data_IF_561412859444
#
_entry.id   IF_561412859444
#
_cell.length_a   1.000
_cell.length_b   1.000
_cell.length_c   1.000
_cell.angle_alpha   90.00
_cell.angle_beta   90.00
_cell.angle_gamma   90.00
#
_symmetry.space_group_name_H-M   'P 1'
#
loop_
_entity.id
_entity.type
_entity.pdbx_description
1 polymer ?
#
# COMPACT_ATOMS: atom_id res chain seq x y z
N UNK A 1 -37.24 24.23 -7.77
CA UNK A 1 -35.93 23.79 -6.81
C UNK A 1 -35.55 22.94 -7.58
N UNK A 2 -34.22 23.39 -8.35
CA UNK A 2 -33.27 22.24 -8.37
C UNK A 2 -32.40 21.68 -7.51
N UNK A 3 -32.83 20.01 -7.19
CA UNK A 3 -32.20 19.50 -6.75
C UNK A 3 -30.99 19.65 -6.36
N UNK A 4 -29.94 20.42 -5.52
CA UNK A 4 -28.28 20.07 -5.56
C UNK A 4 -27.61 18.58 -5.17
N UNK A 5 -27.47 18.01 -6.56
CA UNK A 5 -26.84 16.70 -6.02
C UNK A 5 -25.93 16.40 -5.04
N UNK A 6 -26.04 16.10 -3.78
CA UNK A 6 -25.49 16.56 -2.81
C UNK A 6 -23.72 15.80 -3.16
N UNK A 7 -22.92 15.86 -3.70
CA UNK A 7 -21.70 15.48 -4.25
C UNK A 7 -20.59 14.68 -2.92
N UNK A 8 -21.09 14.03 -2.57
CA UNK A 8 -20.28 12.68 -1.76
C UNK A 8 -18.82 12.50 -1.84
N UNK A 9 -18.22 13.42 -1.21
CA UNK A 9 -16.55 13.23 -1.17
C UNK A 9 -15.87 12.89 0.12
N UNK A 10 -15.43 11.36 -0.46
CA UNK A 10 -14.39 10.66 0.98
C UNK A 10 -12.84 10.81 0.65
N UNK A 11 -12.75 11.66 1.83
CA UNK A 11 -11.44 12.09 2.22
C UNK A 11 -10.51 11.31 3.33
N UNK A 12 -9.43 10.83 2.94
CA UNK A 12 -8.37 9.83 3.44
C UNK A 12 -7.78 11.22 3.94
N UNK A 13 -8.07 10.99 5.64
CA UNK A 13 -7.24 12.21 6.72
C UNK A 13 -6.59 11.14 7.31
N UNK A 14 -5.19 11.92 8.20
CA UNK A 14 -4.16 11.32 9.00
C UNK A 14 -4.50 12.26 10.30
N UNK A 15 -4.45 11.62 11.16
CA UNK A 15 -4.59 12.21 12.90
C UNK A 15 -3.62 13.29 12.76
N UNK A 16 -2.82 14.02 12.07
CA UNK A 16 -1.75 14.62 11.93
C UNK A 16 -2.50 15.77 11.27
N UNK A 17 -2.92 15.35 10.13
CA UNK A 17 -3.81 16.73 9.42
C UNK A 17 -4.79 16.91 10.00
N UNK A 18 -5.86 16.05 10.52
CA UNK A 18 -6.74 16.60 11.63
C UNK A 18 -6.69 17.37 12.43
N UNK A 19 -5.90 17.22 13.40
CA UNK A 19 -5.35 18.38 14.48
C UNK A 19 -4.50 19.62 13.71
N UNK A 20 -4.46 19.28 12.42
CA UNK A 20 -3.89 20.76 11.92
C UNK A 20 -4.74 22.24 11.30
N UNK A 21 -6.04 20.80 11.01
CA UNK A 21 -6.82 21.72 10.35
C UNK A 21 -8.38 22.21 11.52
N UNK A 22 -7.93 21.80 12.69
CA UNK A 22 -8.71 21.66 13.86
C UNK A 22 -8.41 22.99 14.74
N UNK A 23 -6.91 24.05 14.19
CA UNK A 23 -6.88 24.99 15.06
C UNK A 23 -7.20 25.94 14.30
N UNK A 24 -8.16 26.92 15.74
CA UNK A 24 -8.55 28.05 15.61
C UNK A 24 -8.06 29.52 15.08
N UNK A 25 -8.26 30.35 14.25
CA UNK A 25 -7.71 31.37 14.63
C UNK A 25 -8.80 32.51 14.18
N UNK A 26 -9.38 33.04 15.46
CA UNK A 26 -9.85 34.39 15.78
C UNK A 26 -11.31 34.84 14.43
N UNK A 27 -11.38 35.72 14.05
CA UNK A 27 -12.95 35.75 12.95
C UNK A 27 -12.23 35.73 11.53
N UNK A 28 -11.43 35.06 11.37
CA UNK A 28 -10.61 34.52 10.16
C UNK A 28 -11.27 33.30 9.66
N UNK A 29 -11.20 32.92 7.83
CA UNK A 29 -11.59 31.72 7.88
C UNK A 29 -10.51 30.90 8.16
N UNK A 30 -11.30 29.27 9.16
CA UNK A 30 -10.25 28.47 10.30
C UNK A 30 -9.65 27.51 8.72
N UNK A 31 -8.75 26.94 9.19
CA UNK A 31 -8.26 25.82 8.19
C UNK A 31 -9.03 24.84 7.95
N UNK A 32 -9.78 24.57 8.61
CA UNK A 32 -10.83 23.82 7.79
C UNK A 32 -11.90 24.37 6.80
N UNK A 33 -12.22 25.54 7.34
CA UNK A 33 -13.05 25.95 6.24
C UNK A 33 -12.40 26.59 4.98
N UNK A 34 -11.22 26.87 4.41
CA UNK A 34 -10.37 27.13 3.68
C UNK A 34 -9.80 26.02 2.98
N UNK A 35 -9.61 24.51 3.97
CA UNK A 35 -9.51 23.19 3.25
C UNK A 35 -10.84 23.03 2.28
N UNK A 36 -12.35 23.27 2.90
CA UNK A 36 -13.13 22.75 2.70
C UNK A 36 -13.95 24.02 0.96
N UNK A 37 -13.06 24.90 1.07
CA UNK A 37 -13.23 25.68 0.17
C UNK A 37 -12.42 25.78 -1.00
N UNK A 38 -11.72 25.18 -0.93
CA UNK A 38 -10.53 24.31 -2.16
C UNK A 38 -11.26 23.18 -2.31
N UNK A 39 -12.25 22.21 -1.78
CA UNK A 39 -12.51 21.16 -1.89
C UNK A 39 -13.52 21.90 -3.21
N UNK A 40 -14.52 22.49 -2.64
CA UNK A 40 -15.64 23.19 -3.47
C UNK A 40 -15.30 23.45 -4.59
N UNK A 41 -14.51 24.55 -4.67
CA UNK A 41 -13.26 24.96 -5.85
C UNK A 41 -13.34 24.25 -7.13
N UNK A 42 -12.43 23.20 -6.47
CA UNK A 42 -11.85 21.62 -7.25
C UNK A 42 -13.11 20.92 -7.92
N UNK A 43 -14.30 20.88 -6.94
CA UNK A 43 -15.17 20.01 -7.65
C UNK A 43 -15.85 20.87 -8.87
N UNK A 44 -16.42 22.28 -8.56
CA UNK A 44 -16.64 23.17 -9.38
C UNK A 44 -16.03 23.29 -10.68
N UNK A 45 -14.77 23.32 -10.75
CA UNK A 45 -13.79 23.88 -11.56
C UNK A 45 -13.60 24.85 -11.94
N UNK A 46 -13.38 25.65 -10.67
CA UNK A 46 -13.04 26.59 -10.65
C UNK A 46 -12.24 27.87 -11.05
N UNK A 47 -12.57 28.52 -12.17
CA UNK A 47 -10.93 29.74 -12.39
C UNK A 47 -11.57 31.17 -12.03
N UNK A 48 -10.44 31.32 -11.42
CA UNK A 48 -9.92 32.44 -10.72
C UNK A 48 -10.34 33.41 -12.00
N UNK A 49 -11.79 34.67 -11.61
CA UNK A 49 -11.57 35.80 -12.63
C UNK A 49 -10.67 36.26 -13.69
N UNK A 50 -9.55 36.89 -12.44
CA UNK A 50 -8.10 37.07 -13.38
C UNK A 50 -7.43 36.48 -13.88
N UNK A 51 -8.09 35.29 -14.10
CA UNK A 51 -7.54 34.33 -15.54
C UNK A 51 -8.74 33.82 -16.52
N UNK A 52 -9.38 34.43 -16.33
CA UNK A 52 -11.10 33.65 -17.62
C UNK A 52 -10.90 34.12 -19.10
N UNK A 53 -9.44 34.64 -19.56
CA UNK A 53 -8.83 34.98 -20.53
C UNK A 53 -7.93 34.08 -21.52
N UNK A 54 -7.42 32.97 -20.48
CA UNK A 54 -6.84 32.02 -20.81
C UNK A 54 -7.88 30.77 -20.78
N UNK A 55 -7.86 29.96 -21.96
CA UNK A 55 -9.07 28.66 -21.97
C UNK A 55 -7.84 27.73 -21.33
N UNK A 56 -8.12 27.73 -20.23
CA UNK A 56 -7.27 26.47 -19.53
C UNK A 56 -8.39 25.26 -19.08
N UNK A 57 -8.27 24.26 -19.83
CA UNK A 57 -9.05 22.94 -19.41
C UNK A 57 -8.53 21.95 -18.41
N UNK A 58 -9.08 22.39 -17.32
CA UNK A 58 -9.32 21.88 -16.22
C UNK A 58 -9.57 20.41 -16.16
N UNK A 59 -9.13 19.53 -15.11
CA UNK A 59 -9.71 17.92 -15.37
C UNK A 59 -10.13 18.14 -14.40
N UNK A 60 -10.72 17.34 -14.01
CA UNK A 60 -12.04 17.12 -12.88
C UNK A 60 -11.09 17.20 -11.57
N UNK A 61 -11.47 17.91 -10.24
CA UNK A 61 -11.17 18.00 -8.69
C UNK A 61 -9.83 18.71 -9.63
N UNK A 62 -10.31 19.76 -10.40
CA UNK A 62 -8.71 21.08 -10.48
C UNK A 62 -9.56 22.04 -10.28
N UNK A 63 -8.87 23.04 -9.63
CA UNK A 63 -9.43 24.51 -9.58
C UNK A 63 -7.78 25.50 -10.09
N UNK A 64 -8.44 26.51 -10.74
CA UNK A 64 -7.16 27.81 -11.02
C UNK A 64 -7.47 28.34 -10.32
N UNK A 65 -6.40 29.08 -9.57
CA UNK A 65 -6.38 29.91 -8.48
C UNK A 65 -5.18 31.10 -8.79
N UNK A 66 -5.24 32.16 -7.96
CA UNK A 66 -3.76 32.78 -7.60
C UNK A 66 -3.72 32.84 -6.08
N UNK A 67 -2.48 33.20 -5.67
CA UNK A 67 -2.72 33.23 -4.04
C UNK A 67 -2.81 34.58 -3.49
N UNK A 68 -3.32 35.69 -4.08
CA UNK A 68 -3.77 36.79 -4.06
C UNK A 68 -4.83 36.54 -3.63
N UNK A 69 -5.89 35.76 -4.54
CA UNK A 69 -7.39 35.94 -4.70
C UNK A 69 -7.79 34.76 -3.37
N UNK A 70 -7.15 33.73 -2.99
CA UNK A 70 -7.34 33.33 -1.99
C UNK A 70 -6.98 33.54 -0.83
N UNK A 71 -5.82 34.52 -0.66
CA UNK A 71 -5.64 35.53 0.93
C UNK A 71 -7.02 36.69 0.77
N UNK A 72 -7.05 36.84 -0.23
CA UNK A 72 -8.32 38.17 0.08
C UNK A 72 -9.96 37.32 0.09
N UNK A 73 -9.69 36.30 0.21
CA UNK A 73 -10.97 35.56 0.49
C UNK A 73 -11.20 35.00 1.27
N UNK A 74 -10.16 34.53 2.01
CA UNK A 74 -9.98 34.23 2.80
C UNK A 74 -9.05 34.83 4.13
N UNK A 75 -8.84 35.80 3.77
CA UNK A 75 -8.75 37.13 4.73
C UNK A 75 -7.32 36.87 5.59
N UNK A 76 -6.30 36.34 4.81
CA UNK A 76 -4.95 35.63 5.25
C UNK A 76 -4.02 36.69 4.56
N UNK A 77 -2.68 36.44 5.57
CA UNK A 77 -1.52 36.90 4.60
C UNK A 77 -1.28 36.28 3.77
N UNK A 78 -1.11 36.38 2.62
CA UNK A 78 -0.12 35.59 1.63
C UNK A 78 0.79 34.73 1.82
N UNK A 79 1.10 35.11 2.57
CA UNK A 79 2.60 34.19 3.43
C UNK A 79 2.02 32.66 3.86
N UNK A 80 0.70 33.24 4.98
CA UNK A 80 -0.58 31.81 5.47
C UNK A 80 -0.90 30.92 4.39
N UNK A 81 -0.87 31.81 3.54
CA UNK A 81 -1.75 30.57 2.39
C UNK A 81 -0.90 29.75 1.82
N UNK A 82 0.57 30.53 1.45
CA UNK A 82 1.74 29.52 0.88
C UNK A 82 1.60 28.90 1.67
N UNK A 83 2.17 28.38 2.83
CA UNK A 83 2.02 27.83 4.04
C UNK A 83 1.19 26.65 4.41
N UNK A 84 0.25 26.91 4.43
CA UNK A 84 -1.23 26.50 4.35
C UNK A 84 -1.38 25.16 3.15
N UNK A 85 -1.23 25.76 2.02
CA UNK A 85 -0.93 24.67 0.97
C UNK A 85 0.49 24.25 1.16
N UNK A 86 1.43 24.31 1.45
CA UNK A 86 2.95 23.62 1.59
C UNK A 86 2.58 22.40 2.34
N UNK A 87 1.70 22.85 3.50
CA UNK A 87 1.63 22.05 4.68
C UNK A 87 0.68 20.46 3.95
N UNK A 88 -0.39 21.05 2.95
CA UNK A 88 -1.97 20.05 2.64
C UNK A 88 -1.17 19.23 1.74
N UNK A 89 -0.04 19.68 0.69
CA UNK A 89 1.05 19.00 -0.32
C UNK A 89 1.65 18.43 0.61
N UNK A 90 2.55 18.20 1.36
CA UNK A 90 3.04 18.00 2.36
C UNK A 90 2.30 16.27 3.07
N UNK A 91 0.82 16.66 3.28
CA UNK A 91 0.02 15.62 3.64
C UNK A 91 -0.48 15.16 2.51
N UNK A 92 0.00 15.18 1.53
CA UNK A 92 -0.60 14.31 0.13
C UNK A 92 -2.09 14.77 -0.16
N UNK A 93 -2.76 15.71 0.28
CA UNK A 93 -3.81 16.41 -0.03
C UNK A 93 -4.37 17.06 -1.34
N UNK A 94 -3.11 17.30 -2.21
CA UNK A 94 -3.27 18.30 -3.07
C UNK A 94 -2.14 18.36 -3.25
N UNK A 95 -2.09 18.63 -4.83
CA UNK A 95 -0.81 19.06 -5.90
C UNK A 95 -1.08 20.02 -6.04
N UNK A 96 0.16 21.02 -6.43
CA UNK A 96 0.20 22.27 -7.22
C UNK A 96 0.53 22.29 -8.33
N UNK A 97 -0.12 22.31 -9.35
CA UNK A 97 1.14 22.49 -10.72
C UNK A 97 1.41 24.77 -10.71
N UNK A 98 2.42 24.80 -10.52
CA UNK A 98 2.77 26.47 -10.06
C UNK A 98 2.89 26.97 -11.88
N UNK A 99 2.28 27.83 -11.97
CA UNK A 99 2.53 29.02 -13.17
C UNK A 99 2.97 30.36 -12.65
N UNK A 100 3.49 31.25 -13.36
CA UNK A 100 4.01 32.24 -13.55
C UNK A 100 3.36 33.45 -12.28
N UNK A 101 2.18 33.38 -12.56
CA UNK A 101 1.25 34.15 -11.61
C UNK A 101 0.07 33.75 -10.78
N UNK A 102 -0.17 32.09 -10.97
CA UNK A 102 -1.05 31.43 -10.99
C UNK A 102 -0.87 29.97 -10.27
N UNK A 103 -1.71 28.93 -10.09
CA UNK A 103 -1.48 27.25 -9.70
C UNK A 103 -2.75 27.25 -9.84
N UNK A 104 -2.57 25.95 -10.64
CA UNK A 104 -3.42 24.54 -10.57
C UNK A 104 -3.39 23.78 -9.38
N UNK A 105 -4.13 23.75 -8.53
CA UNK A 105 -4.58 23.11 -7.20
C UNK A 105 -5.16 21.57 -7.80
N UNK A 106 -5.04 20.32 -8.37
CA UNK A 106 -5.80 19.18 -8.11
C UNK A 106 -5.68 18.47 -6.55
N UNK A 107 -6.89 18.55 -6.01
CA UNK A 107 -7.59 18.18 -4.95
C UNK A 107 -7.85 16.57 -4.97
N UNK A 108 -6.83 15.88 -3.87
CA UNK A 108 -7.12 14.23 -3.77
C UNK A 108 -8.33 13.61 -2.83
N UNK A 109 -9.11 13.84 -4.11
CA UNK A 109 -10.55 12.60 -3.33
C UNK A 109 -10.21 11.65 -3.55
N UNK A 110 -10.79 10.40 -3.35
CA UNK A 110 -11.30 9.71 -2.75
C UNK A 110 -12.76 9.42 -3.73
N UNK A 111 -12.62 9.24 -4.55
CA UNK A 111 -13.86 8.88 -5.36
C UNK A 111 -15.24 7.89 -4.92
N UNK A 112 -16.29 8.56 -4.05
CA UNK A 112 -17.28 7.64 -3.58
C UNK A 112 -18.63 7.73 -4.55
N UNK A 113 -18.10 8.19 -6.04
CA UNK A 113 -19.14 7.72 -6.76
C UNK A 113 -18.31 6.75 -8.05
N UNK A 114 -18.91 5.58 -8.38
CA UNK A 114 -18.15 5.15 -10.04
C UNK A 114 -17.60 5.21 -10.66
N UNK A 115 -16.49 5.21 -10.47
CA UNK A 115 -15.24 5.04 -11.78
C UNK A 115 -15.69 3.37 -12.45
N UNK A 116 -15.66 3.50 -13.62
CA UNK A 116 -14.91 2.27 -14.16
C UNK A 116 -14.35 1.44 -13.65
N UNK A 117 -14.12 0.03 -13.74
CA UNK A 117 -12.78 -0.26 -12.49
C UNK A 117 -11.70 -0.38 -13.37
N UNK A 118 -10.98 0.46 -13.62
CA UNK A 118 -9.61 0.43 -13.69
C UNK A 118 -8.82 -0.72 -13.25
N UNK A 119 -8.87 -1.90 -14.57
CA UNK A 119 -8.74 -3.15 -13.66
C UNK A 119 -7.35 -3.66 -12.91
N UNK A 120 -6.64 -2.59 -12.66
CA UNK A 120 -5.61 -2.59 -12.06
C UNK A 120 -5.35 -2.10 -10.42
N UNK A 121 -6.20 -1.34 -10.40
CA UNK A 121 -6.40 -0.39 -8.78
C UNK A 121 -7.02 -1.32 -7.98
N UNK A 122 -7.64 -2.29 -8.30
CA UNK A 122 -8.56 -2.94 -7.23
C UNK A 122 -7.91 -4.23 -6.48
N UNK A 123 -7.12 -4.99 -7.37
CA UNK A 123 -6.64 -6.04 -6.52
C UNK A 123 -5.41 -5.24 -6.12
N UNK A 124 -4.56 -4.25 -6.17
CA UNK A 124 -3.97 -3.43 -5.22
C UNK A 124 -4.21 -3.51 -3.88
N UNK A 125 -5.76 -2.44 -4.05
CA UNK A 125 -6.07 -2.15 -2.94
C UNK A 125 -7.04 -3.27 -1.92
N UNK A 126 -6.92 -4.51 -2.81
CA UNK A 126 -7.34 -5.64 -2.06
C UNK A 126 -5.96 -6.10 -0.83
N UNK A 127 -4.80 -6.22 -1.47
CA UNK A 127 -3.49 -6.70 -1.28
C UNK A 127 -3.43 -5.99 -0.08
N UNK A 128 -3.45 -4.64 -0.22
CA UNK A 128 -3.16 -3.91 0.97
C UNK A 128 -3.68 -4.28 2.08
N UNK A 129 -5.31 -4.13 2.27
CA UNK A 129 -6.12 -4.67 2.93
C UNK A 129 -6.20 -6.17 3.76
N UNK A 130 -5.86 -7.06 3.00
CA UNK A 130 -5.56 -8.23 3.27
C UNK A 130 -4.14 -8.20 4.40
N UNK A 131 -2.95 -7.47 3.85
CA UNK A 131 -1.56 -7.47 4.71
C UNK A 131 -1.91 -6.43 6.04
N UNK A 132 -2.70 -5.99 5.49
CA UNK A 132 -2.98 -5.01 7.09
C UNK A 132 -3.79 -5.97 8.55
N UNK A 133 -4.83 -6.71 7.72
CA UNK A 133 -5.15 -7.69 9.28
C UNK A 133 -4.14 -9.04 9.35
N UNK A 134 -3.24 -9.38 8.16
CA UNK A 134 -2.67 -10.30 8.50
C UNK A 134 -1.30 -9.52 9.15
N UNK A 135 -0.60 -9.20 9.22
CA UNK A 135 0.49 -8.08 9.69
C UNK A 135 -0.16 -8.46 11.33
N UNK A 136 -1.66 -7.59 11.49
CA UNK A 136 -1.82 -8.12 13.07
C UNK A 136 -1.71 -10.08 13.23
N UNK A 137 -1.95 -10.88 12.49
CA UNK A 137 -2.14 -11.87 12.86
C UNK A 137 -0.63 -12.35 13.12
N UNK A 138 -0.10 -11.91 12.09
CA UNK A 138 1.71 -12.35 12.21
C UNK A 138 1.92 -12.17 13.26
N UNK A 139 1.91 -10.33 14.56
CA UNK A 139 2.51 -10.27 15.65
C UNK A 139 2.01 -10.70 16.32
N UNK A 140 0.52 -11.50 16.81
CA UNK A 140 -0.09 -12.25 17.54
C UNK A 140 -1.38 -10.94 17.63
N UNK A 141 -1.55 -10.21 17.68
CA UNK A 141 -2.56 -9.08 17.94
C UNK A 141 -4.02 -9.93 17.87
N UNK A 142 -4.05 -10.64 16.41
CA UNK A 142 -5.22 -11.22 16.48
C UNK A 142 -5.12 -12.89 16.44
N UNK A 143 -6.16 -13.91 16.46
CA UNK A 143 -5.96 -15.37 16.04
C UNK A 143 -6.25 -15.54 14.77
N UNK A 144 -6.07 -16.95 14.45
CA UNK A 144 -6.13 -17.30 12.82
C UNK A 144 -8.21 -17.32 12.69
N UNK A 145 -8.78 -17.56 13.77
CA UNK A 145 -10.30 -17.49 12.98
C UNK A 145 -10.43 -15.93 12.90
N UNK A 146 -10.50 -15.36 13.28
CA UNK A 146 -10.50 -13.85 13.69
C UNK A 146 -10.11 -13.84 12.56
N UNK A 147 -8.26 -13.50 12.09
CA UNK A 147 -7.84 -13.49 10.59
C UNK A 147 -8.72 -13.65 9.61
N UNK A 148 -8.94 -14.90 9.45
CA UNK A 148 -9.73 -15.79 8.50
C UNK A 148 -11.15 -15.00 8.58
N UNK A 149 -12.09 -14.90 9.20
CA UNK A 149 -13.22 -14.25 8.98
C UNK A 149 -12.86 -12.53 8.52
N UNK A 150 -11.93 -11.85 8.91
CA UNK A 150 -11.68 -10.73 8.09
C UNK A 150 -10.48 -10.60 6.96
N UNK A 151 -10.40 -11.44 6.24
CA UNK A 151 -9.94 -11.99 5.34
C UNK A 151 -10.82 -12.46 4.33
N UNK A 152 -11.49 -13.28 4.65
CA UNK A 152 -13.02 -13.87 3.89
C UNK A 152 -14.09 -12.90 3.59
N UNK A 153 -14.73 -11.28 4.72
CA UNK A 153 -15.21 -9.97 4.22
C UNK A 153 -14.44 -9.58 3.10
N UNK A 154 -12.98 -9.32 3.37
CA UNK A 154 -12.31 -8.61 2.62
C UNK A 154 -12.48 -8.84 0.85
N UNK A 155 -12.57 -9.97 0.76
CA UNK A 155 -12.93 -10.90 -0.67
C UNK A 155 -13.76 -10.97 -0.72
N UNK A 156 -14.89 -11.13 0.09
CA UNK A 156 -16.30 -10.98 -0.53
C UNK A 156 -17.10 -9.70 -1.10
N UNK A 157 -16.34 -8.60 -0.37
CA UNK A 157 -16.44 -7.36 -0.31
C UNK A 157 -15.94 -6.77 -1.79
N UNK A 158 -14.50 -7.32 -2.38
CA UNK A 158 -14.23 -6.95 -3.25
C UNK A 158 -15.16 -7.68 -4.46
N UNK A 159 -15.74 -8.72 -4.63
CA UNK A 159 -16.44 -9.32 -5.68
C UNK A 159 -17.55 -8.94 -5.45
N UNK A 160 -18.11 -8.40 -4.75
CA UNK A 160 -19.72 -7.72 -4.42
C UNK A 160 -19.73 -6.36 -4.97
N UNK A 161 -18.33 -5.61 -4.69
CA UNK A 161 -17.76 -4.27 -5.15
C UNK A 161 -17.94 -3.91 -6.45
N UNK A 162 -17.61 -5.18 -7.38
CA UNK A 162 -16.81 -5.71 -8.28
C UNK A 162 -18.32 -5.90 -9.32
N UNK A 163 -19.48 -5.94 -8.57
CA UNK A 163 -20.98 -6.77 -9.31
C UNK A 163 -20.79 -8.20 -9.46
N UNK A 164 -19.60 -9.00 -9.18
CA UNK A 164 -19.50 -10.20 -9.40
C UNK A 164 -20.41 -10.85 -8.34
N UNK A 165 -21.09 -12.06 -8.91
CA UNK A 165 -21.48 -13.23 -7.75
C UNK A 165 -19.95 -14.04 -7.27
N UNK A 166 -19.92 -14.36 -5.79
CA UNK A 166 -19.45 -14.88 -5.04
C UNK A 166 -19.87 -16.69 -4.98
N UNK A 167 -19.94 -17.25 -6.47
CA UNK A 167 -20.82 -18.79 -6.62
C UNK A 167 -19.20 -19.38 -6.59
N UNK A 168 -18.54 -19.26 -5.51
CA UNK A 168 -17.50 -20.64 -5.43
C UNK A 168 -18.28 -22.32 -5.47
N UNK A 169 -18.56 -22.98 -5.88
CA UNK A 169 -18.71 -24.44 -6.68
C UNK A 169 -19.31 -24.98 -4.71
N UNK A 170 -19.87 -25.89 -4.37
CA UNK A 170 -20.07 -26.22 -3.14
C UNK A 170 -19.86 -27.97 -3.53
N UNK A 171 -19.58 -28.15 -4.23
CA UNK A 171 -18.78 -29.99 -4.66
C UNK A 171 -17.42 -29.90 -4.42
N UNK A 172 -17.19 -30.53 -3.52
CA UNK A 172 -16.03 -30.75 -3.20
C UNK A 172 -15.20 -31.81 -4.43
N UNK A 173 -15.88 -31.56 -5.54
CA UNK A 173 -14.90 -32.70 -6.31
C UNK A 173 -13.84 -31.90 -7.37
N UNK A 174 -12.23 -33.06 -6.98
CA UNK A 174 -11.28 -31.99 -7.06
C UNK A 174 -11.48 -31.93 -8.98
N UNK A 175 -11.97 -32.50 -9.12
CA UNK A 175 -11.84 -32.28 -11.04
C UNK A 175 -12.77 -31.27 -11.32
N UNK A 176 -13.71 -31.06 -10.41
CA UNK A 176 -14.70 -29.33 -10.72
C UNK A 176 -13.72 -28.49 -10.38
N UNK A 177 -12.34 -28.45 -9.39
CA UNK A 177 -11.77 -27.17 -9.11
C UNK A 177 -10.57 -27.00 -10.26
N UNK A 178 -10.23 -28.61 -10.74
CA UNK A 178 -9.19 -28.30 -11.97
C UNK A 178 -9.80 -27.20 -13.12
N UNK A 179 -11.14 -27.45 -12.83
CA UNK A 179 -11.71 -26.96 -14.66
C UNK A 179 -12.46 -25.04 -13.85
N UNK A 180 -12.27 -24.95 -12.52
CA UNK A 180 -12.25 -23.15 -11.82
C UNK A 180 -11.98 -22.46 -12.89
N UNK A 181 -10.30 -22.38 -13.29
CA UNK A 181 -10.02 -21.05 -14.27
C UNK A 181 -10.77 -20.92 -15.22
N UNK A 182 -11.68 -22.13 -16.40
CA UNK A 182 -12.72 -21.84 -17.40
C UNK A 182 -13.90 -22.02 -16.97
N UNK A 183 -14.56 -21.43 -15.98
CA UNK A 183 -15.60 -21.49 -15.50
C UNK A 183 -15.86 -20.34 -14.43
N UNK A 184 -15.05 -19.57 -13.57
CA UNK A 184 -14.80 -18.91 -12.83
C UNK A 184 -14.58 -17.41 -13.64
N UNK A 185 -15.57 -16.06 -13.17
CA UNK A 185 -15.33 -14.80 -13.87
C UNK A 185 -13.72 -14.66 -13.28
N UNK A 186 -12.48 -14.52 -14.48
CA UNK A 186 -11.16 -13.86 -14.20
C UNK A 186 -11.02 -12.89 -13.13
N UNK A 187 -11.79 -12.10 -12.44
CA UNK A 187 -11.54 -11.05 -11.59
C UNK A 187 -11.74 -11.86 -10.14
N UNK A 188 -13.22 -12.76 -10.18
CA UNK A 188 -13.03 -13.33 -9.02
C UNK A 188 -11.68 -14.14 -8.69
N UNK A 189 -11.13 -14.64 -9.57
CA UNK A 189 -10.41 -16.00 -9.71
C UNK A 189 -8.89 -15.03 -9.35
N UNK A 190 -9.07 -14.16 -9.76
CA UNK A 190 -7.60 -12.91 -9.46
C UNK A 190 -7.32 -12.75 -8.06
N UNK A 191 -8.87 -12.34 -7.25
CA UNK A 191 -9.29 -11.78 -5.91
C UNK A 191 -8.53 -12.69 -4.98
N UNK A 192 -9.34 -13.87 -5.16
CA UNK A 192 -9.21 -15.35 -5.07
C UNK A 192 -7.42 -15.89 -4.80
N UNK A 193 -7.00 -15.50 -5.73
CA UNK A 193 -5.65 -15.92 -5.84
C UNK A 193 -5.05 -15.09 -5.26
N UNK A 194 -4.61 -14.09 -4.96
CA UNK A 194 -4.03 -12.76 -3.95
C UNK A 194 -4.27 -12.97 -2.73
N UNK A 195 -5.60 -13.35 -2.37
CA UNK A 195 -5.60 -13.37 -1.46
C UNK A 195 -4.89 -15.09 -0.23
N UNK A 196 -5.08 -15.82 -1.44
CA UNK A 196 -4.17 -16.89 -1.04
C UNK A 196 -2.49 -16.65 -0.86
N UNK A 197 -2.44 -16.08 -2.03
CA UNK A 197 -0.59 -15.62 -1.94
C UNK A 197 -0.45 -14.49 -0.53
N UNK A 198 -1.69 -13.71 -0.23
CA UNK A 198 -1.20 -12.63 0.86
C UNK A 198 -1.08 -14.06 2.11
N UNK A 199 -2.33 -14.93 2.01
CA UNK A 199 -2.43 -15.85 3.39
C UNK A 199 -0.96 -16.54 3.39
N UNK A 200 -0.51 -16.96 2.45
CA UNK A 200 0.91 -17.81 2.80
C UNK A 200 2.26 -17.55 2.66
N UNK A 201 1.58 -15.96 2.26
CA UNK A 201 3.07 -14.72 2.36
C UNK A 201 3.47 -14.92 3.94
N UNK A 202 2.00 -14.38 4.14
CA UNK A 202 2.20 -14.06 6.31
C UNK A 202 2.06 -15.27 6.83
N UNK A 203 2.01 -16.64 6.61
CA UNK A 203 2.38 -17.77 7.43
C UNK A 203 3.30 -17.86 7.32
N UNK A 204 4.24 -17.59 6.37
CA UNK A 204 5.79 -17.95 6.09
C UNK A 204 6.71 -17.18 7.15
N UNK A 205 6.32 -15.41 6.95
CA UNK A 205 6.46 -14.35 8.01
C UNK A 205 6.01 -15.06 9.70
N UNK A 206 5.17 -15.62 9.81
CA UNK A 206 4.75 -16.01 11.39
C UNK A 206 5.46 -17.32 11.59
N UNK A 207 6.08 -17.99 10.81
CA UNK A 207 6.49 -19.32 11.19
C UNK A 207 8.09 -18.79 11.15
N UNK A 208 8.58 -18.49 10.33
CA UNK A 208 9.95 -17.60 10.15
C UNK A 208 10.43 -16.67 11.72
N UNK A 209 9.32 -15.72 11.74
CA UNK A 209 8.95 -14.92 13.08
C UNK A 209 9.48 -15.42 14.17
N UNK A 210 9.34 -16.50 14.10
CA UNK A 210 9.45 -17.76 15.79
C UNK A 210 10.71 -17.77 15.28
N UNK A 211 11.66 -18.68 14.91
CA UNK A 211 13.20 -18.04 14.90
C UNK A 211 13.41 -16.61 15.35
N UNK A 212 14.39 -16.29 16.41
CA UNK A 212 14.64 -15.03 17.42
C UNK A 212 15.71 -14.78 16.48
N UNK A 213 15.70 -13.65 15.98
CA UNK A 213 16.40 -12.72 14.91
C UNK A 213 17.79 -12.50 15.82
N UNK A 214 18.58 -13.52 16.39
CA UNK A 214 19.92 -13.41 16.91
C UNK A 214 20.83 -12.19 15.81
N UNK A 215 20.73 -11.51 16.17
CA UNK A 215 22.21 -10.44 15.93
C UNK A 215 23.47 -11.52 15.67
N UNK A 216 23.02 -12.57 15.08
CA UNK A 216 24.13 -13.38 14.41
C UNK A 216 24.86 -12.83 13.57
N UNK A 217 26.14 -12.44 13.71
CA UNK A 217 26.72 -11.92 12.38
C UNK A 217 27.60 -12.79 11.87
N UNK A 218 27.41 -14.37 12.16
CA UNK A 218 28.00 -15.74 11.29
C UNK A 218 27.45 -15.90 9.63
N UNK A 219 26.52 -15.87 9.61
CA UNK A 219 26.51 -15.62 7.92
C UNK A 219 27.00 -14.47 7.03
N UNK A 220 27.40 -13.28 8.05
CA UNK A 220 28.80 -12.79 7.34
C UNK A 220 30.34 -12.61 7.35
N UNK A 221 30.31 -12.88 8.45
CA UNK A 221 31.20 -13.29 8.85
C UNK A 221 31.72 -14.33 7.74
N UNK A 222 31.03 -15.94 7.63
CA UNK A 222 31.23 -16.59 6.56
C UNK A 222 31.24 -16.33 5.07
N UNK A 223 30.55 -15.13 4.89
CA UNK A 223 30.64 -14.54 3.61
C UNK A 223 31.90 -13.46 3.44
N UNK A 224 32.44 -12.66 4.64
CA UNK A 224 33.91 -12.27 4.73
C UNK A 224 35.01 -12.80 4.47
N UNK A 225 35.02 -13.85 5.35
CA UNK A 225 36.46 -14.97 5.98
C UNK A 225 36.21 -16.00 4.81
N UNK A 226 35.02 -16.69 4.76
CA UNK A 226 35.13 -18.21 3.73
C UNK A 226 35.29 -18.07 2.04
N UNK A 227 34.23 -17.11 2.11
CA UNK A 227 33.88 -16.91 0.87
C UNK A 227 34.53 -15.56 0.31
N UNK A 228 35.64 -15.15 0.74
CA UNK A 228 36.56 -14.03 0.35
C UNK A 228 35.49 -12.62 0.14
N UNK A 229 34.06 -12.49 0.20
CA UNK A 229 33.33 -11.36 0.12
C UNK A 229 33.00 -11.93 -1.45
N UNK A 230 33.02 -13.21 -2.08
CA UNK A 230 32.26 -13.59 -3.17
C UNK A 230 30.80 -13.65 -3.41
N UNK A 231 30.25 -12.68 -3.74
CA UNK A 231 28.67 -12.49 -4.27
C UNK A 231 28.48 -13.63 -5.10
N UNK A 232 29.02 -14.37 -6.12
CA UNK A 232 28.58 -15.62 -6.75
C UNK A 232 28.62 -16.46 -5.80
N UNK A 233 29.73 -16.65 -5.20
CA UNK A 233 29.71 -18.25 -4.24
C UNK A 233 28.78 -18.05 -3.24
N UNK A 234 28.31 -16.62 -2.91
CA UNK A 234 26.62 -16.72 -1.49
C UNK A 234 25.86 -16.58 -2.47
N UNK A 235 25.45 -16.61 -3.99
CA UNK A 235 24.44 -16.81 -4.04
C UNK A 235 24.27 -18.57 -4.28
N UNK A 236 25.26 -18.88 -4.96
CA UNK A 236 25.38 -20.48 -4.69
C UNK A 236 25.14 -21.24 -3.22
N UNK A 237 25.88 -20.66 -2.28
CA UNK A 237 25.48 -21.12 -1.17
C UNK A 237 23.96 -20.58 -0.15
N UNK A 238 23.36 -19.96 -0.84
CA UNK A 238 21.99 -18.89 -0.28
C UNK A 238 21.24 -20.33 -1.45
N UNK A 239 21.39 -20.36 -2.19
CA UNK A 239 20.71 -21.47 -2.88
C UNK A 239 20.59 -22.79 -2.14
N UNK A 240 22.03 -23.32 -2.31
CA UNK A 240 21.83 -24.80 -0.87
C UNK A 240 21.44 -24.61 0.05
N UNK A 241 21.38 -23.70 0.71
CA UNK A 241 20.61 -23.44 2.34
C UNK A 241 18.77 -23.41 1.95
N UNK A 242 18.76 -23.01 0.79
CA UNK A 242 17.29 -22.95 0.73
C UNK A 242 16.66 -24.02 0.37
N UNK A 243 17.41 -24.53 -1.12
CA UNK A 243 16.61 -26.19 -1.23
C UNK A 243 17.16 -27.15 -0.08
N UNK A 244 17.98 -27.32 1.13
CA UNK A 244 17.91 -27.74 1.80
C UNK A 244 16.78 -27.93 3.03
N UNK A 245 16.58 -26.14 2.96
CA UNK A 245 15.43 -26.14 4.06
C UNK A 245 14.20 -27.06 3.85
N UNK A 246 14.17 -26.64 2.43
CA UNK A 246 12.87 -27.10 1.49
C UNK A 246 12.71 -28.70 1.42
N UNK A 247 14.13 -29.49 1.64
CA UNK A 247 14.18 -30.92 1.44
C UNK A 247 14.64 -31.48 2.73
N UNK A 248 14.52 -30.79 3.81
CA UNK A 248 15.00 -31.00 5.01
C UNK A 248 14.13 -32.64 5.87
N UNK A 249 12.57 -32.84 5.24
CA UNK A 249 11.94 -34.67 5.19
C UNK A 249 11.88 -34.96 3.84
N UNK A 250 12.79 -34.73 3.03
CA UNK A 250 12.57 -35.40 1.88
C UNK A 250 13.67 -36.70 0.78
N UNK A 251 15.17 -36.51 1.75
CA UNK A 251 16.36 -37.27 1.28
C UNK A 251 16.48 -37.88 2.36
N UNK A 252 16.18 -39.04 2.70
CA UNK A 252 17.29 -40.42 3.19
C UNK A 252 18.50 -41.03 1.85
N UNK A 253 19.55 -40.82 2.02
CA UNK A 253 20.56 -41.82 0.93
C UNK A 253 20.94 -40.11 -0.09
N UNK A 254 21.42 -39.30 0.62
CA UNK A 254 22.78 -38.90 -0.03
C UNK A 254 23.84 -38.93 0.54
N UNK A 255 24.50 -39.50 0.22
CA UNK A 255 26.67 -39.73 0.58
C UNK A 255 27.16 -38.04 0.67
N UNK A 256 26.50 -37.06 1.21
CA UNK A 256 26.78 -36.00 1.10
C UNK A 256 28.54 -35.87 2.14
N UNK A 257 29.49 -35.05 1.99
CA UNK A 257 30.29 -35.05 2.62
C UNK A 257 30.25 -34.03 3.68
N UNK A 258 30.49 -34.84 4.80
CA UNK A 258 30.18 -34.66 6.36
C UNK A 258 30.56 -33.23 6.86
N UNK A 259 31.71 -32.55 6.44
CA UNK A 259 31.93 -31.49 6.88
C UNK A 259 31.42 -30.31 5.61
N UNK A 260 30.37 -30.60 4.64
CA UNK A 260 29.89 -29.72 4.16
C UNK A 260 28.53 -29.70 4.56
N UNK A 261 27.99 -31.18 5.19
CA UNK A 261 26.56 -30.85 5.89
C UNK A 261 26.97 -30.14 6.91
N UNK A 262 27.99 -30.06 7.75
CA UNK A 262 27.73 -29.96 8.82
C UNK A 262 27.85 -27.98 8.94
N UNK A 263 28.71 -27.29 7.74
CA UNK A 263 29.04 -26.36 7.49
C UNK A 263 27.36 -25.91 7.51
N UNK A 264 26.89 -26.57 6.58
CA UNK A 264 25.12 -26.07 6.46
C UNK A 264 24.28 -26.01 6.93
N UNK A 265 24.24 -27.07 8.38
CA UNK A 265 23.68 -26.71 9.40
C UNK A 265 23.99 -25.69 10.39
N UNK A 266 25.57 -25.39 10.43
CA UNK A 266 25.95 -24.27 11.32
C UNK A 266 25.27 -23.14 10.70
N UNK A 267 24.97 -22.84 9.12
CA UNK A 267 24.45 -21.80 8.79
C UNK A 267 22.73 -21.82 8.98
N UNK A 268 22.49 -23.04 9.00
CA UNK A 268 20.63 -23.02 8.91
C UNK A 268 20.08 -21.62 9.83
N UNK A 269 20.23 -21.62 11.11
CA UNK A 269 19.60 -20.63 11.74
C UNK A 269 20.04 -19.10 11.36
N UNK A 270 21.61 -18.66 11.47
CA UNK A 270 22.00 -17.69 10.56
C UNK A 270 21.18 -16.94 9.41
N UNK A 271 20.57 -18.09 8.49
CA UNK A 271 20.27 -18.04 7.26
C UNK A 271 18.73 -17.73 7.64
N UNK A 272 17.72 -18.32 8.33
CA UNK A 272 16.47 -18.43 8.88
C UNK A 272 16.51 -17.05 9.60
N UNK A 273 17.55 -16.28 10.40
CA UNK A 273 17.29 -15.10 10.67
C UNK A 273 17.75 -14.29 9.92
N UNK A 274 18.21 -14.43 9.01
CA UNK A 274 18.08 -13.23 8.04
C UNK A 274 17.51 -13.31 6.84
N UNK A 275 17.01 -13.68 6.65
CA UNK A 275 15.08 -14.54 5.91
C UNK A 275 14.43 -13.80 6.94
N UNK A 276 14.06 -14.25 7.72
CA UNK A 276 12.76 -13.56 8.78
C UNK A 276 13.02 -11.77 8.81
N UNK A 277 14.33 -11.38 8.82
CA UNK A 277 14.78 -10.01 9.30
C UNK A 277 14.34 -9.05 8.11
N UNK A 278 14.48 -9.81 6.65
CA UNK A 278 14.69 -9.41 5.22
C UNK A 278 12.95 -9.21 5.18
N UNK A 279 11.91 -10.16 5.73
CA UNK A 279 11.03 -10.34 5.37
C UNK A 279 9.61 -9.23 6.16
N UNK A 280 10.39 -8.87 7.34
CA UNK A 280 9.85 -8.26 8.24
C UNK A 280 10.09 -6.30 7.43
N UNK A 281 11.22 -6.46 7.03
CA UNK A 281 11.71 -5.03 6.54
C UNK A 281 10.70 -4.76 5.18
N UNK A 282 10.52 -5.94 4.79
CA UNK A 282 9.81 -5.74 3.14
C UNK A 282 8.16 -5.86 3.33
N UNK A 283 7.66 -5.96 4.65
CA UNK A 283 6.34 -5.44 5.03
C UNK A 283 6.37 -4.24 5.73
N UNK A 284 7.00 -3.58 6.18
CA UNK A 284 7.37 -2.13 6.44
C UNK A 284 7.45 -1.52 4.81
N UNK A 285 7.80 -1.84 4.35
CA UNK A 285 8.40 -1.00 2.88
C UNK A 285 7.36 -0.57 1.94
N UNK A 286 6.30 -1.54 1.47
CA UNK A 286 5.00 -1.60 1.56
C UNK A 286 4.06 -0.39 1.91
N UNK A 287 4.39 0.11 3.04
CA UNK A 287 3.60 1.17 3.55
C UNK A 287 4.74 2.74 2.88
N UNK A 288 5.66 2.36 2.72
CA UNK A 288 6.75 3.45 1.96
C UNK A 288 6.64 3.13 0.60
N UNK A 289 5.97 3.88 -0.33
CA UNK A 289 6.58 4.39 -1.59
C UNK A 289 8.15 5.06 -1.53
N UNK A 290 8.87 4.17 -2.65
CA UNK A 290 10.05 4.70 -2.75
C UNK A 290 10.11 6.03 -3.81
N UNK A 291 10.87 6.92 -3.16
CA UNK A 291 11.34 8.12 -3.58
C UNK A 291 12.06 7.43 -4.60
N UNK A 292 11.52 7.91 -6.02
CA UNK A 292 12.36 8.08 -7.11
C UNK A 292 13.68 8.88 -6.98
N UNK A 293 15.10 8.59 -6.60
CA UNK A 293 16.06 9.13 -7.55
C UNK A 293 16.25 8.94 -8.48
N UNK A 294 16.33 9.97 -9.42
CA UNK A 294 17.19 9.93 -10.84
C UNK A 294 18.25 10.67 -10.08
N UNK A 295 19.36 9.99 -10.30
CA UNK A 295 20.38 10.35 -11.11
C UNK A 295 20.70 10.44 -12.57
#
# INVERSE_FOLDING_TARGET
MKNKEEMTATISASIGLFDFLKEKVGERKTRTEAYCDLLDKSLAGFVSPFLRNQDFELRPRQCHVTVSDLATEWRWHRATVRSFLDTLESFGQLERTKLPKSMVITMHLHDGSHAVPDTVQGTAGIVRQLNGILSGWVNGNINSGDAGIACGQIVHKAITDAGLKDELPEDDCRVTLQKLPERMDARVLEIHTSAVECIVLAALRKVLGRSKPEESMELMQYFCLDLGASWPSFIDLSKTLAEQILNSGKEKDIDHDDDRQLLLDDLHDPFLSAAAKALEKSAGADCRTPLYNHG
#
